data_IF_438874061985
#
_entry.id   IF_438874061985
#
_cell.length_a   1.000
_cell.length_b   1.000
_cell.length_c   1.000
_cell.angle_alpha   90.00
_cell.angle_beta   90.00
_cell.angle_gamma   90.00
#
_symmetry.space_group_name_H-M   'P 1'
#
loop_
_entity.id
_entity.type
_entity.pdbx_description
1 polymer ?
#
# COMPACT_ATOMS: atom_id res chain seq x y z
N UNK A 1 13.73 -1.30 -18.27
CA UNK A 1 14.07 -0.43 -17.24
C UNK A 1 12.59 -0.36 -16.06
N UNK A 2 11.71 0.26 -17.10
CA UNK A 2 10.39 0.15 -15.49
C UNK A 2 10.17 -0.23 -14.94
N UNK A 3 10.05 -1.89 -14.96
CA UNK A 3 9.84 -3.04 -14.48
C UNK A 3 11.24 -3.24 -12.84
N UNK A 4 12.12 -2.54 -13.21
CA UNK A 4 13.13 -2.63 -12.46
C UNK A 4 13.01 -1.50 -11.50
N UNK A 5 12.64 -0.12 -11.90
CA UNK A 5 12.02 0.60 -10.74
C UNK A 5 11.45 0.40 -10.42
N UNK A 6 10.20 -0.19 -11.05
CA UNK A 6 9.03 -0.55 -10.21
C UNK A 6 9.56 -1.66 -9.20
N UNK A 7 10.16 -2.48 -9.29
CA UNK A 7 10.30 -3.63 -8.47
C UNK A 7 11.23 -3.10 -7.10
N UNK A 8 12.34 -1.85 -7.85
CA UNK A 8 12.68 -1.82 -6.35
C UNK A 8 12.06 -0.54 -5.64
N UNK A 9 11.31 0.54 -5.99
CA UNK A 9 10.38 1.26 -5.47
C UNK A 9 9.21 0.26 -4.45
N UNK A 10 9.28 -0.77 -4.83
CA UNK A 10 8.22 -2.12 -4.14
C UNK A 10 8.87 -2.31 -3.23
N UNK A 11 10.18 -3.14 -2.98
CA UNK A 11 10.63 -3.85 -2.22
C UNK A 11 11.35 -2.39 -1.34
N UNK A 12 11.85 -1.38 -1.65
CA UNK A 12 12.24 0.25 -0.77
C UNK A 12 10.77 0.40 0.06
N UNK A 13 9.84 0.28 -0.36
CA UNK A 13 8.22 0.35 -0.14
C UNK A 13 7.80 -0.61 1.28
N UNK A 14 8.22 -1.37 1.00
CA UNK A 14 7.74 -2.46 2.25
C UNK A 14 8.72 -2.72 3.21
N UNK A 15 9.79 -2.60 2.88
CA UNK A 15 11.14 -2.77 3.85
C UNK A 15 11.21 -0.99 4.79
N UNK A 16 9.64 -0.30 4.84
CA UNK A 16 10.20 0.97 5.44
C UNK A 16 11.18 2.24 4.57
N UNK A 17 11.68 1.75 3.36
CA UNK A 17 12.79 2.96 3.29
C UNK A 17 11.68 4.15 2.09
N UNK A 18 10.93 4.65 3.00
CA UNK A 18 9.96 5.31 2.04
C UNK A 18 10.64 6.69 1.14
N UNK A 19 11.87 6.45 1.69
CA UNK A 19 12.91 8.13 0.86
C UNK A 19 13.88 7.46 -0.20
N UNK A 20 14.24 6.26 0.06
CA UNK A 20 14.70 5.56 -1.49
C UNK A 20 13.70 4.93 -2.29
N UNK A 21 12.43 4.69 -1.93
CA UNK A 21 11.24 4.34 -2.93
C UNK A 21 10.83 5.25 -3.49
N UNK A 22 10.87 6.71 -2.72
CA UNK A 22 10.65 7.95 -3.71
C UNK A 22 11.67 8.70 -4.25
N UNK A 23 12.58 8.38 -4.47
CA UNK A 23 13.75 8.85 -5.03
C UNK A 23 13.28 7.85 -6.81
N UNK A 24 13.46 6.27 -6.15
CA UNK A 24 13.36 5.35 -7.59
C UNK A 24 12.08 6.01 -8.47
N UNK A 25 11.00 6.11 -7.73
CA UNK A 25 9.74 6.66 -8.35
C UNK A 25 10.01 7.93 -9.11
N UNK A 26 10.34 8.55 -8.71
CA UNK A 26 11.02 10.19 -9.01
C UNK A 26 11.71 9.68 -10.73
N UNK A 27 12.94 8.63 -10.45
CA UNK A 27 13.60 8.25 -11.62
C UNK A 27 12.85 7.51 -12.55
N UNK A 28 12.01 7.31 -12.61
CA UNK A 28 10.70 6.47 -13.30
C UNK A 28 10.12 7.52 -13.80
N UNK A 29 9.98 8.52 -13.46
CA UNK A 29 8.69 9.12 -14.77
C UNK A 29 9.05 10.45 -15.92
N UNK A 30 10.42 9.91 -15.87
CA UNK A 30 11.38 10.16 -16.98
C UNK A 30 10.99 9.25 -18.01
N UNK A 31 10.05 7.83 -18.17
CA UNK A 31 9.80 7.31 -18.68
C UNK A 31 8.50 7.17 -19.16
N UNK A 32 7.82 6.78 -20.50
CA UNK A 32 7.14 6.72 -21.10
C UNK A 32 6.10 5.34 -20.44
N UNK A 33 4.95 5.48 -19.80
CA UNK A 33 4.38 4.13 -19.72
C UNK A 33 3.52 3.76 -21.09
N UNK A 34 2.69 4.22 -21.90
CA UNK A 34 1.91 4.34 -22.70
C UNK A 34 1.98 2.66 -23.46
N UNK A 35 3.11 1.95 -23.49
CA UNK A 35 3.62 0.55 -23.95
C UNK A 35 3.09 -0.35 -22.95
N UNK A 36 2.94 -0.08 -21.49
CA UNK A 36 3.05 -1.19 -20.38
C UNK A 36 1.72 -1.51 -20.42
N UNK A 37 1.72 -2.69 -20.06
CA UNK A 37 0.06 -3.88 -20.29
C UNK A 37 -1.07 -3.11 -18.68
N UNK A 38 -1.79 -3.03 -18.88
CA UNK A 38 -2.81 -2.89 -18.13
C UNK A 38 -2.57 -3.22 -16.14
N UNK A 39 -2.35 -4.18 -16.33
CA UNK A 39 -1.93 -5.05 -14.81
C UNK A 39 -0.72 -4.20 -14.35
N UNK A 40 0.61 -4.11 -15.41
CA UNK A 40 1.95 -3.47 -14.51
C UNK A 40 1.65 -2.29 -14.36
N UNK A 41 0.54 -1.00 -14.64
CA UNK A 41 0.20 -0.09 -14.68
C UNK A 41 -0.67 0.06 -13.45
N UNK A 42 -1.58 -0.91 -13.00
CA UNK A 42 -2.30 -0.92 -11.94
C UNK A 42 -1.69 -1.28 -10.90
N UNK A 43 -0.12 -1.90 -11.06
CA UNK A 43 0.85 -1.83 -9.88
C UNK A 43 1.69 -1.11 -9.69
N UNK A 44 2.07 -0.10 -10.93
CA UNK A 44 2.76 0.69 -10.68
C UNK A 44 2.16 2.40 -10.05
N UNK A 45 1.18 2.76 -10.37
CA UNK A 45 0.31 3.34 -9.54
C UNK A 45 -0.39 3.33 -8.27
N UNK A 46 -0.18 1.45 -8.34
CA UNK A 46 -0.62 1.30 -6.64
C UNK A 46 1.11 1.79 -5.56
N UNK A 47 1.86 1.46 -6.52
CA UNK A 47 3.14 1.68 -5.58
C UNK A 47 3.46 2.94 -5.11
N UNK A 48 3.07 3.92 -6.33
CA UNK A 48 3.66 5.64 -5.89
C UNK A 48 2.53 5.58 -5.41
N UNK A 49 1.22 5.64 -5.48
CA UNK A 49 0.08 5.99 -4.37
C UNK A 49 0.45 5.97 -2.98
N UNK A 50 1.10 4.63 -2.85
CA UNK A 50 2.05 4.05 -0.91
C UNK A 50 2.45 4.94 -0.87
N UNK A 51 3.90 5.20 -1.82
CA UNK A 51 4.66 5.50 -1.70
C UNK A 51 4.60 7.26 -1.24
N UNK A 52 3.83 7.78 -2.04
CA UNK A 52 3.48 9.13 -2.08
C UNK A 52 2.38 9.86 -0.08
N UNK A 53 1.88 8.71 -0.08
CA UNK A 53 0.76 8.41 1.24
C UNK A 53 1.83 8.67 2.60
N UNK A 54 3.24 7.48 2.22
CA UNK A 54 4.20 7.81 3.02
C UNK A 54 4.77 8.73 3.15
N UNK A 55 5.51 9.62 2.35
CA UNK A 55 5.84 10.57 2.00
C UNK A 55 5.67 11.89 2.87
N UNK A 56 3.80 12.27 1.97
CA UNK A 56 2.99 12.61 2.96
C UNK A 56 2.94 12.96 4.43
N UNK A 57 2.70 11.56 5.28
CA UNK A 57 2.98 11.31 6.75
C UNK A 57 4.27 11.92 6.91
N UNK A 58 5.15 11.80 6.51
CA UNK A 58 6.89 12.23 7.22
C UNK A 58 6.74 13.80 6.80
N UNK A 59 6.73 14.12 5.49
CA UNK A 59 7.16 15.63 5.34
C UNK A 59 6.17 16.87 5.32
N UNK A 60 4.81 16.20 5.57
CA UNK A 60 3.75 17.34 5.68
C UNK A 60 3.41 17.85 4.01
N UNK A 61 4.51 17.54 3.34
CA UNK A 61 4.55 18.58 2.04
C UNK A 61 2.69 18.20 1.04
N UNK A 62 1.95 18.70 0.72
CA UNK A 62 1.05 19.22 -0.08
C UNK A 62 1.30 18.19 -1.79
N UNK A 63 2.54 18.37 -2.25
CA UNK A 63 3.31 17.47 -3.20
C UNK A 63 2.54 16.32 -3.67
N UNK A 64 2.95 15.89 -2.13
CA UNK A 64 2.78 14.11 -1.89
C UNK A 64 1.27 13.73 -2.16
N UNK A 65 0.41 14.69 -1.35
CA UNK A 65 -1.09 14.04 -1.15
C UNK A 65 -1.59 14.19 -2.84
N UNK A 66 -1.15 15.52 -3.43
CA UNK A 66 -1.51 15.59 -4.66
C UNK A 66 -1.30 14.35 -5.41
N UNK A 67 0.06 14.13 -5.41
CA UNK A 67 0.35 12.71 -6.23
C UNK A 67 -0.46 11.47 -6.07
N UNK A 68 -0.60 11.09 -4.94
CA UNK A 68 -1.35 10.16 -4.04
C UNK A 68 -2.73 9.93 -5.01
N UNK A 69 -3.67 10.86 -4.16
CA UNK A 69 -4.91 11.51 -5.09
C UNK A 69 -4.99 11.10 -6.67
N UNK A 70 -3.77 11.49 -7.77
CA UNK A 70 -3.86 11.28 -9.15
C UNK A 70 -3.88 9.94 -8.92
N UNK A 71 -2.83 9.12 -8.53
CA UNK A 71 -2.88 7.67 -8.46
C UNK A 71 -4.21 6.72 -7.96
N UNK A 72 -4.78 7.19 -7.22
CA UNK A 72 -6.24 7.24 -7.06
C UNK A 72 -7.44 6.80 -8.33
N UNK A 73 -7.24 8.14 -8.39
CA UNK A 73 -8.10 8.31 -9.79
C UNK A 73 -7.23 7.69 -11.44
N UNK A 74 -5.90 6.97 -11.51
CA UNK A 74 -5.74 6.66 -12.11
C UNK A 74 -6.43 5.05 -12.16
N UNK A 75 -5.98 4.68 -11.22
CA UNK A 75 -6.64 3.18 -10.35
C UNK A 75 -7.82 3.09 -10.49
N UNK A 76 -8.45 3.82 -10.31
CA UNK A 76 -10.13 3.62 -10.57
C UNK A 76 -10.66 3.32 -12.00
N UNK A 77 -9.79 4.05 -13.07
CA UNK A 77 -9.31 3.83 -14.42
C UNK A 77 -9.74 2.53 -14.76
N UNK A 78 -8.82 1.79 -13.79
CA UNK A 78 -8.42 0.64 -14.62
C UNK A 78 -8.96 -0.67 -13.68
N UNK A 79 -9.18 -0.12 -12.44
CA UNK A 79 -10.64 -1.04 -11.31
C UNK A 79 -11.54 -1.18 -12.24
N UNK A 80 -12.34 -0.07 -13.15
CA UNK A 80 -13.44 -0.81 -13.45
C UNK A 80 -13.48 -1.36 -14.79
N UNK A 81 -12.16 -1.58 -14.87
CA UNK A 81 -12.09 -2.08 -16.82
C UNK A 81 -11.52 -4.03 -16.31
N UNK A 82 -10.85 -4.06 -14.76
CA UNK A 82 -10.52 -5.67 -14.09
C UNK A 82 -10.70 -5.34 -12.39
N UNK A 83 -11.88 -5.24 -12.13
CA UNK A 83 -12.46 -4.90 -10.88
C UNK A 83 -11.64 -6.13 -9.74
N UNK A 84 -11.52 -7.38 -10.41
CA UNK A 84 -10.62 -8.06 -9.31
C UNK A 84 -9.08 -8.28 -8.94
N UNK A 85 -8.46 -7.52 -9.95
CA UNK A 85 -7.39 -6.90 -9.86
C UNK A 85 -6.83 -5.70 -9.62
N UNK A 86 -7.54 -5.02 -9.03
CA UNK A 86 -7.12 -3.50 -9.12
C UNK A 86 -8.19 -3.09 -7.67
N UNK A 87 -9.55 -3.74 -7.36
CA UNK A 87 -9.99 -3.46 -6.63
C UNK A 87 -9.18 -3.00 -4.93
N UNK A 88 -8.67 -4.10 -4.79
CA UNK A 88 -8.17 -4.36 -3.21
C UNK A 88 -7.19 -2.87 -3.04
N UNK A 89 -6.71 -3.00 -3.87
CA UNK A 89 -5.15 -1.72 -4.39
C UNK A 89 -6.02 -1.01 -4.33
N UNK A 90 -7.24 -0.03 -4.87
CA UNK A 90 -7.87 1.37 -4.84
C UNK A 90 -8.11 1.52 -3.71
N UNK A 91 -9.00 0.10 -2.89
CA UNK A 91 -9.76 0.35 -1.45
C UNK A 91 -8.44 0.64 -0.43
N UNK A 92 -7.34 -0.02 -0.58
CA UNK A 92 -5.89 0.09 0.19
C UNK A 92 -5.84 1.87 -0.04
N UNK A 93 -5.28 2.36 -0.89
CA UNK A 93 -5.27 3.68 -1.16
C UNK A 93 -6.25 4.69 -0.94
N UNK A 94 -7.40 4.28 -0.97
CA UNK A 94 -8.58 5.12 -0.45
C UNK A 94 -8.32 5.07 1.31
N UNK A 95 -7.84 3.97 2.23
CA UNK A 95 -8.02 3.66 3.30
C UNK A 95 -6.58 4.94 3.72
N UNK A 96 -5.22 4.52 3.17
CA UNK A 96 -4.17 5.63 3.14
C UNK A 96 -4.34 7.32 3.14
N UNK A 97 -5.57 7.08 1.99
CA UNK A 97 -6.01 9.09 1.65
C UNK A 97 -6.75 9.76 2.78
N UNK A 98 -7.33 8.40 3.49
CA UNK A 98 -8.27 8.69 4.47
C UNK A 98 -7.64 8.52 5.92
N UNK A 99 -6.91 8.16 6.29
CA UNK A 99 -5.88 8.08 7.13
C UNK A 99 -5.15 9.18 7.16
N UNK A 100 -4.49 9.70 6.10
CA UNK A 100 -3.57 11.06 5.80
C UNK A 100 -4.74 12.04 6.37
N UNK A 101 -5.77 12.18 5.94
CA UNK A 101 -6.82 13.17 6.52
C UNK A 101 -7.44 13.23 7.70
N UNK A 102 -6.92 11.78 8.54
CA UNK A 102 -7.40 12.23 9.81
C UNK A 102 -9.09 11.69 9.88
N UNK A 103 -9.86 11.07 8.78
CA UNK A 103 -10.78 9.99 8.52
C UNK A 103 -10.65 8.65 8.76
N UNK A 104 -10.41 8.36 10.35
CA UNK A 104 -9.66 6.93 11.37
C UNK A 104 -10.97 6.46 10.95
N UNK A 105 -12.35 6.72 11.09
CA UNK A 105 -13.29 5.44 10.85
C UNK A 105 -13.62 5.39 8.87
N UNK A 106 -13.44 5.83 8.45
CA UNK A 106 -13.82 5.64 7.08
C UNK A 106 -12.58 5.03 6.73
N UNK A 107 -10.65 5.11 7.32
CA UNK A 107 -9.89 4.38 7.11
C UNK A 107 -9.82 3.16 7.38
N UNK A 108 -10.68 2.86 8.09
CA UNK A 108 -10.81 1.48 9.47
C UNK A 108 -11.28 0.68 8.10
N UNK A 109 -12.64 1.01 8.01
CA UNK A 109 -13.69 0.70 6.96
C UNK A 109 -12.86 0.26 5.50
N UNK A 110 -12.42 1.11 4.97
CA UNK A 110 -11.47 0.94 3.42
C UNK A 110 -10.59 -0.05 3.90
N UNK A 111 -9.71 -0.35 4.95
CA UNK A 111 -8.92 -0.99 5.00
C UNK A 111 -9.67 -2.57 5.46
N UNK A 112 -10.82 -2.57 5.89
CA UNK A 112 -11.75 -3.82 6.09
C UNK A 112 -11.86 -4.42 4.61
N UNK A 113 -12.40 -3.32 3.74
CA UNK A 113 -12.78 -3.73 2.60
C UNK A 113 -11.45 -4.27 1.88
N UNK A 114 -10.93 -3.74 1.59
CA UNK A 114 -9.18 -4.17 1.31
C UNK A 114 -9.05 -5.51 1.05
N UNK A 115 -8.93 -5.66 2.64
CA UNK A 115 -8.63 -7.16 3.66
C UNK A 115 -9.59 -8.37 2.52
N UNK A 116 -10.67 -8.13 2.50
CA UNK A 116 -11.86 -8.65 2.11
C UNK A 116 -11.35 -8.60 0.49
N UNK A 117 -11.53 -8.01 -0.07
CA UNK A 117 -11.48 -8.32 -1.46
C UNK A 117 -9.85 -8.49 -1.71
N UNK A 118 -9.08 -8.68 -1.14
CA UNK A 118 -7.85 -9.16 -1.38
C UNK A 118 -7.85 -10.66 -1.06
N UNK A 119 -9.01 -11.21 -0.05
CA UNK A 119 -8.90 -12.26 0.46
C UNK A 119 -9.78 -13.21 -0.56
N UNK A 120 -10.91 -12.75 -0.71
CA UNK A 120 -11.69 -12.80 -1.81
C UNK A 120 -11.00 -13.87 -3.19
N UNK A 121 -10.25 -12.50 -3.62
CA UNK A 121 -9.41 -12.78 -4.90
C UNK A 121 -8.02 -13.22 -4.81
N UNK A 122 -8.00 -14.03 -3.83
CA UNK A 122 -6.35 -14.51 -3.41
C UNK A 122 -5.15 -13.75 -3.26
N UNK A 123 -5.21 -12.44 -3.41
CA UNK A 123 -4.09 -11.86 -3.19
C UNK A 123 -3.21 -11.45 -1.79
N UNK A 124 -2.74 -12.91 -1.71
CA UNK A 124 -2.18 -12.72 -0.05
C UNK A 124 -1.31 -11.43 0.11
N UNK A 125 -0.55 -11.16 -0.89
CA UNK A 125 0.01 -10.49 -0.65
C UNK A 125 -0.16 -8.94 0.10
N UNK A 126 -1.38 -9.03 -1.11
CA UNK A 126 -1.84 -7.22 -0.82
C UNK A 126 -2.70 -7.51 0.64
N UNK A 127 -3.46 -8.25 0.78
CA UNK A 127 -4.21 -8.92 2.03
C UNK A 127 -2.62 -8.42 3.63
N UNK A 128 -1.58 -9.13 4.09
CA UNK A 128 -0.71 -8.88 4.47
C UNK A 128 -0.41 -7.38 4.55
N UNK A 129 0.07 -6.47 3.61
CA UNK A 129 -0.22 -5.34 3.59
C UNK A 129 -1.79 -4.50 4.26
N UNK A 130 -2.36 -4.94 3.63
CA UNK A 130 -3.60 -3.74 4.38
C UNK A 130 -3.65 -4.38 5.75
N UNK A 131 -3.20 -5.62 6.65
CA UNK A 131 -3.47 -5.86 7.69
C UNK A 131 -2.20 -5.13 8.49
N UNK A 132 -1.70 -5.08 7.77
CA UNK A 132 -0.02 -4.24 8.52
C UNK A 132 -0.18 -2.92 8.37
N UNK A 133 -0.96 -2.09 7.74
CA UNK A 133 -1.36 -0.48 7.34
C UNK A 133 -2.40 -0.34 8.25
N UNK A 134 -3.68 -1.23 8.22
CA UNK A 134 -4.70 -1.00 9.28
C UNK A 134 -4.11 -1.16 11.16
N UNK A 135 -2.42 -2.07 11.53
CA UNK A 135 -2.15 -2.38 12.57
C UNK A 135 -1.36 -1.05 12.87
N UNK A 136 -1.12 -0.21 11.86
CA UNK A 136 -0.43 0.91 12.47
C UNK A 136 -1.26 2.25 12.42
N UNK A 137 -2.58 2.15 11.89
CA UNK A 137 -3.45 3.49 11.79
C UNK A 137 -4.44 3.01 13.05
N UNK A 138 -4.63 1.68 13.91
CA UNK A 138 -5.18 2.12 15.29
C UNK A 138 -4.34 1.72 16.23
N UNK A 139 -2.77 1.47 16.00
CA UNK A 139 -1.72 1.83 17.19
C UNK A 139 -1.66 3.54 17.18
N UNK A 140 -2.19 4.09 16.32
CA UNK A 140 -1.82 5.60 15.82
C UNK A 140 -2.73 6.01 16.90
N UNK A 141 -4.24 5.09 16.74
CA UNK A 141 -5.46 6.07 17.59
C UNK A 141 -5.13 4.92 18.88
N UNK A 142 -4.20 4.62 19.67
CA UNK A 142 -3.88 4.28 21.26
C UNK A 142 -5.10 3.02 21.75
N UNK A 143 -5.07 1.95 20.09
CA UNK A 143 -5.82 0.74 19.82
C UNK A 143 -4.95 -0.71 19.93
N UNK A 144 -3.85 -0.22 20.71
CA UNK A 144 -2.72 -1.63 20.89
C UNK A 144 -2.96 -2.82 20.55
N UNK A 145 -4.21 -2.93 21.64
CA UNK A 145 -4.36 -4.49 21.20
C UNK A 145 -5.35 -5.10 19.97
N UNK A 146 -6.32 -4.27 19.48
CA UNK A 146 -6.54 -4.12 18.13
C UNK A 146 -5.74 -4.03 17.11
N UNK A 147 -4.20 -3.48 16.97
CA UNK A 147 -3.14 -3.05 16.22
C UNK A 147 -2.24 -4.60 16.43
N UNK A 148 -2.39 -5.47 17.91
CA UNK A 148 -1.32 -6.54 17.52
C UNK A 148 -2.44 -7.46 17.23
N UNK A 149 -3.47 -7.75 16.97
CA UNK A 149 -4.06 -9.13 16.14
C UNK A 149 -3.65 -8.35 14.95
N UNK A 150 -3.85 -7.19 14.49
CA UNK A 150 -3.76 -6.87 12.75
C UNK A 150 -2.01 -7.14 12.33
N UNK A 151 -1.66 -7.12 12.95
CA UNK A 151 0.04 -7.19 13.16
C UNK A 151 0.26 -8.57 12.95
N UNK A 152 -0.32 -9.67 13.98
CA UNK A 152 -0.19 -10.89 13.72
C UNK A 152 -0.60 -11.44 12.61
N UNK A 153 -2.03 -11.02 12.01
CA UNK A 153 -2.60 -11.53 11.01
C UNK A 153 -1.56 -10.85 9.23
N UNK A 154 -0.95 -10.16 9.57
CA UNK A 154 -0.46 -9.54 8.78
C UNK A 154 1.09 -10.38 8.42
N UNK A 155 1.36 -10.67 9.74
CA UNK A 155 3.06 -11.87 9.50
C UNK A 155 2.53 -13.01 8.99
N UNK A 156 1.08 -13.55 9.16
CA UNK A 156 0.80 -14.80 9.33
C UNK A 156 0.55 -15.17 7.43
N UNK A 157 -0.03 -13.75 6.96
CA UNK A 157 -0.18 -14.07 5.58
C UNK A 157 0.88 -13.09 4.87
N UNK A 158 2.13 -12.72 5.05
CA UNK A 158 3.69 -12.86 4.61
C UNK A 158 4.08 -13.99 4.81
N UNK A 159 4.08 -14.84 5.68
CA UNK A 159 4.70 -16.13 5.96
C UNK A 159 3.61 -17.33 4.97
N UNK A 160 2.76 -17.25 4.69
CA UNK A 160 2.01 -18.01 3.27
C UNK A 160 2.22 -17.56 2.36
N UNK A 161 2.75 -16.06 1.69
CA UNK A 161 2.80 -15.92 0.69
C UNK A 161 4.33 -16.19 0.23
N UNK A 162 5.18 -16.57 1.35
CA UNK A 162 6.70 -16.56 1.20
C UNK A 162 7.28 -15.58 1.69
N UNK A 163 7.49 -14.23 2.28
CA UNK A 163 7.91 -13.47 2.23
C UNK A 163 8.40 -13.57 3.79
N UNK A 164 9.27 -14.29 4.05
CA UNK A 164 9.72 -14.60 5.05
C UNK A 164 10.56 -13.35 6.26
N UNK A 165 11.32 -12.72 5.72
CA UNK A 165 12.26 -11.56 6.09
C UNK A 165 10.92 -10.06 6.24
N UNK A 166 10.02 -9.92 5.63
CA UNK A 166 8.96 -8.94 5.67
C UNK A 166 8.17 -9.61 6.77
N UNK A 167 7.63 -10.96 7.07
CA UNK A 167 7.03 -11.44 8.26
C UNK A 167 8.00 -11.29 9.46
N UNK A 168 9.26 -11.49 9.40
CA UNK A 168 10.51 -11.05 10.74
C UNK A 168 9.97 -10.12 10.92
N UNK A 169 10.50 -9.05 10.13
CA UNK A 169 10.67 -8.11 10.20
C UNK A 169 9.18 -7.16 11.29
N UNK A 170 7.92 -7.63 10.71
CA UNK A 170 6.51 -7.09 11.03
C UNK A 170 6.88 -7.95 12.60
N UNK A 171 7.39 -8.63 13.05
CA UNK A 171 7.28 -9.58 14.11
C UNK A 171 8.44 -8.19 15.43
N UNK A 172 9.62 -8.12 14.51
CA UNK A 172 10.22 -7.50 15.47
C UNK A 172 10.11 -6.37 15.53
N UNK A 173 9.26 -5.24 14.52
CA UNK A 173 9.24 -4.07 14.58
C UNK A 173 7.78 -3.60 15.82
N UNK A 174 6.97 -4.44 15.37
CA UNK A 174 5.39 -4.22 16.22
C UNK A 174 5.53 -5.40 17.63
N UNK A 175 6.56 -6.02 17.64
CA UNK A 175 6.10 -6.80 18.83
C UNK A 175 4.84 -7.08 19.60
N UNK A 176 4.39 -7.47 18.42
CA UNK A 176 2.69 -7.67 18.93
C UNK A 176 2.30 -9.33 19.45
#
# INVERSE_FOLDING_TARGET
TTVIYHIRSWLAYIFCNYESASRMMEKRQGIILTSSPPFLLCSIFFVEGLISFAMAHKTDETKWRALGLKCIEEIDKYAKHSPSNCKQKLLLLQAESAFLAGEYVTAAKKYDNAIDSATENGFTQDQALAFERKGILLSNQGNDSMASVCFAQAHNAYLKWGAKQKADLVQIKFGY
#
